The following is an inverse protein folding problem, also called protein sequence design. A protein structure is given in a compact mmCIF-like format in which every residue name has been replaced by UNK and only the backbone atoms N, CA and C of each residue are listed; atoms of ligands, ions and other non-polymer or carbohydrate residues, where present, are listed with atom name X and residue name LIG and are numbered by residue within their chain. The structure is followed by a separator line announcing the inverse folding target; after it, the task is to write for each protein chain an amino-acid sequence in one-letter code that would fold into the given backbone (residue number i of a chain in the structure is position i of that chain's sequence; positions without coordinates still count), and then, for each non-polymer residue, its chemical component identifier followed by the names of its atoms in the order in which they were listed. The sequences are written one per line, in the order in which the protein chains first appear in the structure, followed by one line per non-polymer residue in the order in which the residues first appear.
data_IF_419769256827
#
_entry.id   IF_419769256827
#
_cell.length_a   1.000
_cell.length_b   1.000
_cell.length_c   1.000
_cell.angle_alpha   90.00
_cell.angle_beta   90.00
_cell.angle_gamma   90.00
#
_symmetry.space_group_name_H-M   'P 1'
#
loop_
_entity.id
_entity.type
_entity.pdbx_description
1 polymer ?
#
# COMPACT_ATOMS: atom_id res chain seq x y z
N UNK A 1 35.46 -8.11 -54.45
CA UNK A 1 35.72 -6.70 -54.21
C UNK A 1 34.56 -6.23 -54.33
N UNK A 2 33.65 -6.10 -53.21
CA UNK A 2 33.70 -5.37 -51.62
C UNK A 2 34.45 -3.42 -51.90
N UNK A 3 33.13 -2.66 -51.47
CA UNK A 3 32.06 -2.54 -50.78
C UNK A 3 31.16 -1.86 -51.50
N UNK A 4 30.01 -1.42 -50.45
CA UNK A 4 29.51 -1.96 -49.21
C UNK A 4 27.67 -2.04 -49.58
N UNK A 5 27.25 -2.72 -48.71
CA UNK A 5 25.64 -2.83 -48.30
C UNK A 5 25.55 -3.22 -46.55
N UNK A 6 25.74 -1.88 -45.62
CA UNK A 6 25.56 -2.09 -44.27
C UNK A 6 24.11 -2.69 -43.87
N UNK A 7 23.86 -3.80 -43.67
CA UNK A 7 22.67 -4.30 -42.77
C UNK A 7 21.84 -3.54 -42.26
N UNK A 8 20.36 -3.00 -42.17
CA UNK A 8 20.09 -2.64 -41.14
C UNK A 8 19.15 -3.73 -40.33
N UNK A 9 20.21 -3.46 -39.34
CA UNK A 9 20.17 -4.25 -38.04
C UNK A 9 19.18 -3.82 -37.04
N UNK A 10 18.29 -5.08 -37.03
CA UNK A 10 16.96 -4.69 -36.27
C UNK A 10 17.56 -4.39 -34.80
N UNK A 11 16.41 -2.73 -34.58
CA UNK A 11 16.57 -2.35 -33.05
C UNK A 11 15.49 -3.68 -32.37
N UNK A 12 16.45 -4.83 -31.72
CA UNK A 12 16.17 -5.55 -30.85
C UNK A 12 14.72 -5.37 -29.88
N UNK A 13 13.83 -5.53 -30.04
CA UNK A 13 12.36 -5.09 -28.76
C UNK A 13 12.37 -5.73 -27.79
N UNK A 14 13.60 -5.22 -26.97
CA UNK A 14 13.35 -5.47 -25.30
C UNK A 14 12.61 -5.06 -24.97
N UNK A 15 11.53 -6.65 -25.17
CA UNK A 15 9.97 -6.55 -24.18
C UNK A 15 11.08 -7.47 -22.94
N UNK A 16 11.69 -6.29 -22.09
CA UNK A 16 12.02 -6.38 -20.93
C UNK A 16 10.60 -6.62 -20.02
N UNK A 17 10.30 -8.08 -20.17
CA UNK A 17 9.37 -8.39 -19.33
C UNK A 17 10.02 -8.65 -17.63
N UNK A 18 10.39 -7.30 -16.73
CA UNK A 18 10.91 -6.55 -15.77
C UNK A 18 9.28 -6.58 -15.02
N UNK A 19 8.97 -7.79 -14.63
CA UNK A 19 8.00 -8.10 -13.79
C UNK A 19 7.11 -6.92 -13.19
N UNK A 20 6.38 -6.42 -13.36
CA UNK A 20 6.10 -4.80 -12.88
C UNK A 20 5.88 -4.89 -11.43
N UNK A 21 6.46 -4.12 -10.44
CA UNK A 21 7.22 -4.07 -9.01
C UNK A 21 6.09 -3.47 -8.56
N UNK A 22 5.49 -3.81 -7.35
CA UNK A 22 3.96 -3.54 -6.39
C UNK A 22 5.07 -2.49 -5.70
N UNK A 23 4.13 -1.03 -5.81
CA UNK A 23 4.51 0.06 -5.16
C UNK A 23 3.47 0.65 -4.39
N UNK A 24 3.29 1.02 -3.23
CA UNK A 24 2.46 2.11 -2.33
C UNK A 24 3.14 3.57 -2.05
N UNK A 25 2.40 4.67 -2.54
CA UNK A 25 2.63 5.65 -2.27
C UNK A 25 2.29 5.94 -1.31
N UNK A 26 3.01 6.10 -0.36
CA UNK A 26 2.98 6.70 0.84
C UNK A 26 3.04 8.47 1.30
N UNK A 27 3.66 8.99 0.51
CA UNK A 27 3.81 10.13 0.34
C UNK A 27 3.81 10.98 -1.31
N UNK A 28 3.05 11.77 -1.37
CA UNK A 28 2.85 13.10 -2.57
C UNK A 28 2.59 14.40 -2.36
N UNK A 29 3.51 14.96 -3.02
CA UNK A 29 3.64 16.05 -3.38
C UNK A 29 3.24 16.82 -4.98
N UNK A 30 3.35 18.58 -5.06
CA UNK A 30 3.11 18.56 -6.33
C UNK A 30 4.33 18.35 -7.44
N UNK A 31 5.76 18.33 -7.08
CA UNK A 31 6.91 17.84 -7.64
C UNK A 31 7.97 16.60 -7.71
N UNK A 32 6.84 15.77 -6.37
CA UNK A 32 8.02 14.76 -5.65
C UNK A 32 6.66 13.37 -5.34
N UNK A 33 7.09 12.37 -5.50
CA UNK A 33 6.54 11.44 -4.93
C UNK A 33 7.16 10.34 -4.69
N UNK A 34 6.87 9.69 -2.81
CA UNK A 34 7.62 8.48 -1.71
C UNK A 34 6.74 7.10 -2.46
N UNK A 35 7.10 6.07 -2.77
CA UNK A 35 7.12 5.01 -3.12
C UNK A 35 7.63 4.10 -2.21
N UNK A 36 6.95 3.27 -1.89
CA UNK A 36 7.55 1.79 -1.30
C UNK A 36 7.12 0.36 -1.63
N UNK A 37 8.21 -0.12 -2.07
CA UNK A 37 8.03 -1.43 -2.56
C UNK A 37 7.52 -2.56 -1.82
N UNK A 38 6.44 -2.89 -1.91
CA UNK A 38 5.38 -3.71 -1.03
C UNK A 38 6.00 -5.18 -0.55
N UNK A 39 7.10 -5.62 -1.38
CA UNK A 39 7.61 -7.09 -1.27
C UNK A 39 8.93 -6.80 -0.38
N UNK A 40 9.73 -6.11 -0.86
CA UNK A 40 10.88 -5.88 -0.14
C UNK A 40 10.61 -4.34 0.88
N UNK A 41 9.87 -3.25 0.90
CA UNK A 41 9.82 -2.56 2.20
C UNK A 41 11.05 -1.27 1.39
N UNK A 42 11.92 -1.64 0.36
CA UNK A 42 12.84 -0.15 -0.29
C UNK A 42 12.01 0.89 -0.76
N UNK A 43 12.23 1.64 0.09
CA UNK A 43 11.93 3.07 -0.50
C UNK A 43 12.48 3.84 -1.20
N UNK A 44 11.55 4.14 -2.26
CA UNK A 44 11.84 5.27 -4.10
C UNK A 44 11.38 6.81 -3.56
N UNK A 45 12.12 7.26 -4.36
CA UNK A 45 11.64 8.65 -4.37
C UNK A 45 11.91 9.18 -5.84
N UNK A 46 10.51 9.97 -6.28
CA UNK A 46 10.58 9.94 -7.36
C UNK A 46 10.78 11.44 -7.60
N UNK A 47 11.73 11.64 -9.00
CA UNK A 47 12.24 12.90 -9.39
C UNK A 47 11.34 14.28 -9.94
N UNK A 48 9.43 13.51 -9.75
CA UNK A 48 8.68 14.17 -10.46
C UNK A 48 7.58 13.84 -9.84
N UNK A 49 6.45 14.16 -9.72
CA UNK A 49 5.10 13.96 -9.29
C UNK A 49 4.45 13.43 -10.93
N UNK A 50 3.90 12.30 -11.36
CA UNK A 50 3.34 11.69 -12.28
C UNK A 50 1.69 11.70 -12.20
N UNK A 51 1.00 12.80 -11.58
CA UNK A 51 -0.19 12.84 -10.64
C UNK A 51 -0.36 11.40 -9.76
N UNK A 52 0.10 10.84 -9.08
CA UNK A 52 -0.28 10.18 -8.43
C UNK A 52 -0.57 10.77 -6.79
N UNK A 53 -1.06 10.00 -5.63
CA UNK A 53 -1.48 10.66 -4.44
C UNK A 53 -0.84 9.38 -3.01
N UNK A 54 -1.03 10.24 -2.31
CA UNK A 54 -0.86 8.92 -0.94
C UNK A 54 -1.77 8.33 -0.54
N UNK A 55 -1.68 6.97 -0.69
CA UNK A 55 -2.86 6.07 -0.45
C UNK A 55 -3.24 5.06 -2.11
N UNK A 56 -2.25 5.60 -3.16
CA UNK A 56 -2.14 4.47 -4.13
C UNK A 56 -1.40 3.82 -3.92
N UNK A 57 -1.99 2.77 -4.63
CA UNK A 57 -1.13 1.40 -5.32
C UNK A 57 -0.88 1.35 -6.74
N UNK A 58 0.41 0.92 -6.87
CA UNK A 58 0.68 0.92 -8.23
C UNK A 58 1.05 -0.52 -8.46
N UNK A 59 0.93 -1.27 -9.56
CA UNK A 59 2.09 -2.24 -10.38
C UNK A 59 2.97 -1.46 -11.17
N UNK A 60 4.26 -1.16 -11.28
CA UNK A 60 4.71 -0.28 -12.02
C UNK A 60 5.99 -0.59 -12.27
N UNK A 61 6.76 -0.02 -13.44
CA UNK A 61 8.43 -0.38 -13.49
C UNK A 61 9.24 1.30 -12.93
N UNK A 62 10.19 1.01 -12.63
CA UNK A 62 10.83 2.17 -12.34
C UNK A 62 12.33 2.27 -12.61
N UNK A 63 13.42 3.40 -12.86
CA UNK A 63 14.15 3.46 -13.73
C UNK A 63 15.18 4.52 -12.77
N UNK A 64 16.10 4.91 -12.72
CA UNK A 64 16.66 5.89 -11.98
C UNK A 64 16.84 7.06 -12.77
N UNK A 65 16.41 8.57 -12.13
CA UNK A 65 16.10 9.21 -12.99
C UNK A 65 18.25 9.63 -13.43
N UNK A 66 19.20 10.21 -14.59
CA UNK A 66 20.01 10.78 -15.20
C UNK A 66 19.81 12.16 -14.56
N UNK A 67 21.15 12.62 -14.68
CA UNK A 67 22.68 11.88 -14.23
C UNK A 67 23.53 11.75 -13.03
N UNK A 68 22.02 11.55 -12.14
CA UNK A 68 22.76 11.62 -10.66
C UNK A 68 22.20 10.47 -9.97
N UNK A 69 21.13 10.45 -10.41
CA UNK A 69 20.79 8.83 -10.25
C UNK A 69 20.40 8.65 -8.56
N UNK A 70 20.08 9.76 -8.18
CA UNK A 70 19.16 9.68 -6.75
C UNK A 70 17.90 9.43 -6.48
N UNK A 71 17.38 9.92 -7.54
CA UNK A 71 15.95 9.80 -7.61
C UNK A 71 15.31 8.71 -8.82
N UNK A 72 14.07 8.26 -8.93
CA UNK A 72 13.71 7.37 -9.76
C UNK A 72 12.80 7.60 -10.20
N UNK A 73 12.42 7.66 -11.75
CA UNK A 73 11.20 7.81 -12.53
C UNK A 73 10.39 6.52 -12.60
N UNK A 74 8.96 6.66 -12.94
CA UNK A 74 7.96 5.49 -13.31
C UNK A 74 8.46 5.73 -15.04
N UNK A 75 8.75 4.62 -15.38
CA UNK A 75 9.14 3.80 -17.37
C UNK A 75 7.17 3.95 -17.36
N UNK A 76 6.94 2.87 -16.86
CA UNK A 76 5.68 2.15 -16.69
C UNK A 76 4.56 1.79 -15.35
N UNK A 77 3.21 1.96 -15.85
CA UNK A 77 2.56 1.35 -15.07
C UNK A 77 1.30 0.50 -15.94
N UNK A 78 1.41 -0.65 -15.08
CA UNK A 78 0.46 -1.52 -15.48
C UNK A 78 -0.77 -1.44 -14.82
N UNK A 79 -0.87 -1.01 -13.73
CA UNK A 79 -2.42 -0.84 -12.89
C UNK A 79 -2.01 0.54 -12.07
N UNK A 80 -2.99 0.85 -11.62
CA UNK A 80 -2.94 1.65 -10.33
C UNK A 80 -4.82 1.68 -9.66
N UNK A 81 -4.53 1.24 -8.19
CA UNK A 81 -5.95 1.44 -7.30
C UNK A 81 -5.38 2.89 -6.15
N UNK A 82 -6.71 3.04 -6.38
CA UNK A 82 -6.31 4.38 -5.06
C UNK A 82 -6.73 3.74 -3.29
N UNK A 83 -6.22 3.67 -2.24
CA UNK A 83 -6.83 2.67 -1.01
C UNK A 83 -6.87 3.84 -0.64
N UNK A 84 -8.27 3.84 0.40
CA UNK A 84 -9.22 4.96 1.25
C UNK A 84 -8.76 4.48 2.57
N UNK A 85 -7.98 5.05 3.31
CA UNK A 85 -8.27 5.07 4.95
C UNK A 85 -9.15 5.87 5.68
N UNK A 86 -10.08 5.23 6.53
CA UNK A 86 -11.12 6.15 7.32
C UNK A 86 -10.86 5.46 8.28
N UNK A 87 -11.90 6.02 9.74
CA UNK A 87 -12.54 6.27 10.29
C UNK A 87 -14.26 5.44 10.54
N UNK A 88 -14.73 4.94 11.43
CA UNK A 88 -16.13 4.54 10.86
C UNK A 88 -17.04 4.81 12.17
N UNK A 89 -17.90 5.69 12.30
CA UNK A 89 -18.94 5.49 13.12
C UNK A 89 -19.73 4.51 13.99
N UNK A 90 -19.94 3.63 12.59
CA UNK A 90 -19.98 2.19 13.17
C UNK A 90 -19.03 1.16 14.17
N UNK A 91 -19.49 0.61 14.90
CA UNK A 91 -18.82 0.15 16.33
C UNK A 91 -17.92 -1.34 15.66
N UNK A 92 -17.27 -2.78 16.12
CA UNK A 92 -16.91 -3.48 15.83
C UNK A 92 -18.12 -4.45 16.25
N UNK A 93 -17.82 -5.15 15.29
CA UNK A 93 -19.22 -6.17 15.30
C UNK A 93 -19.18 -7.20 16.41
N UNK A 94 -19.86 -8.23 16.45
CA UNK A 94 -20.06 -8.85 17.70
C UNK A 94 -18.85 -10.05 17.79
N UNK A 95 -18.51 -10.64 16.38
CA UNK A 95 -17.13 -11.43 16.42
C UNK A 95 -16.54 -10.72 16.39
N UNK A 96 -15.71 -9.44 16.05
CA UNK A 96 -14.75 -8.56 16.24
C UNK A 96 -14.66 -8.38 17.50
N UNK A 97 -15.72 -8.20 18.63
CA UNK A 97 -15.66 -8.05 20.01
C UNK A 97 -15.49 -9.48 20.50
N UNK A 98 -15.87 -10.45 19.85
CA UNK A 98 -15.70 -12.02 20.58
C UNK A 98 -13.93 -12.20 20.39
N UNK A 99 -13.40 -11.80 19.45
CA UNK A 99 -11.72 -12.19 19.45
C UNK A 99 -11.15 -11.42 20.05
N UNK A 100 -11.56 -10.16 20.25
CA UNK A 100 -10.77 -9.12 21.15
C UNK A 100 -10.97 -9.40 22.69
N UNK A 101 -12.14 -10.24 23.13
CA UNK A 101 -12.27 -10.30 24.85
C UNK A 101 -11.52 -11.77 24.90
N UNK A 102 -11.11 -12.58 23.64
CA UNK A 102 -10.11 -13.35 24.38
C UNK A 102 -8.69 -13.22 24.16
N UNK A 103 -8.30 -11.56 23.64
CA UNK A 103 -7.42 -10.87 23.47
C UNK A 103 -6.71 -10.46 25.04
N UNK A 104 -5.40 -10.41 25.31
CA UNK A 104 -4.89 -10.07 26.13
C UNK A 104 -4.44 -8.10 25.58
N UNK A 105 -4.13 -6.83 26.40
CA UNK A 105 -4.13 -6.01 26.01
C UNK A 105 -2.55 -5.32 25.48
N UNK A 106 -2.40 -5.00 24.16
CA UNK A 106 -1.58 -5.06 23.50
C UNK A 106 -1.06 -6.26 22.18
N UNK A 107 -2.58 -7.27 22.29
CA UNK A 107 -2.76 -7.90 21.35
C UNK A 107 -2.76 -7.89 19.79
N UNK A 108 -2.63 -8.85 19.01
CA UNK A 108 -3.64 -8.24 17.44
C UNK A 108 -3.80 -9.63 17.00
N UNK A 109 -4.77 -9.90 16.27
CA UNK A 109 -5.59 -10.72 16.36
C UNK A 109 -5.42 -10.73 14.53
N UNK A 110 -5.12 -11.80 13.50
CA UNK A 110 -6.22 -11.78 12.16
C UNK A 110 -6.50 -12.52 11.55
N UNK A 111 -7.81 -12.42 10.66
CA UNK A 111 -8.53 -13.19 10.43
C UNK A 111 -8.99 -12.63 9.17
N UNK A 112 -8.92 -13.68 8.28
CA UNK A 112 -9.44 -14.22 6.97
C UNK A 112 -10.73 -13.89 6.89
N UNK A 113 -11.79 -12.96 5.96
CA UNK A 113 -12.90 -12.60 6.26
C UNK A 113 -13.69 -13.73 5.25
N UNK A 114 -14.99 -14.49 5.52
CA UNK A 114 -15.17 -15.54 4.57
C UNK A 114 -15.85 -14.67 2.81
N UNK A 115 -15.12 -14.74 2.06
CA UNK A 115 -15.13 -14.14 1.17
C UNK A 115 -13.79 -13.41 0.49
N UNK A 116 -13.77 -11.81 0.62
CA UNK A 116 -12.53 -11.35 0.20
C UNK A 116 -12.39 -10.34 1.16
N UNK A 117 -11.00 -9.58 1.34
CA UNK A 117 -10.72 -8.97 2.36
C UNK A 117 -10.22 -9.57 3.93
N UNK A 118 -9.82 -9.19 4.88
CA UNK A 118 -9.26 -9.57 5.91
C UNK A 118 -9.33 -8.58 7.15
N UNK A 119 -9.51 -9.06 8.54
CA UNK A 119 -9.64 -7.88 9.41
C UNK A 119 -8.78 -8.42 10.68
N UNK A 120 -8.29 -6.72 11.02
CA UNK A 120 -7.29 -7.07 12.27
C UNK A 120 -8.05 -6.76 13.64
N UNK A 121 -8.34 -7.19 14.68
CA UNK A 121 -8.77 -7.28 15.56
C UNK A 121 -7.42 -6.88 16.74
N UNK A 122 -7.14 -5.31 17.40
CA UNK A 122 -6.35 -5.14 17.83
C UNK A 122 -7.07 -4.77 19.41
N UNK A 123 -6.48 -4.94 20.61
CA UNK A 123 -6.82 -4.42 22.13
C UNK A 123 -5.92 -3.88 22.44
N UNK A 124 -6.35 -2.44 23.11
CA UNK A 124 -5.77 -1.45 22.86
C UNK A 124 -6.38 -1.25 25.19
N UNK A 125 -5.44 -0.26 25.71
CA UNK A 125 -5.75 0.60 26.55
C UNK A 125 -7.04 1.32 26.44
N UNK A 126 -8.58 1.13 26.97
CA UNK A 126 -9.42 2.03 26.55
C UNK A 126 -9.04 3.58 26.33
N UNK A 127 -8.65 4.16 27.65
CA UNK A 127 -8.42 5.31 27.55
C UNK A 127 -7.56 5.85 26.29
N UNK A 128 -6.60 5.06 25.70
CA UNK A 128 -5.31 5.42 24.01
C UNK A 128 -6.63 4.75 23.09
N UNK A 129 -7.62 4.22 23.11
CA UNK A 129 -8.26 3.75 21.69
C UNK A 129 -8.62 4.94 20.29
N UNK A 130 -8.71 6.20 21.02
CA UNK A 130 -8.66 7.23 20.46
C UNK A 130 -7.21 7.65 19.14
N UNK A 131 -6.57 7.70 20.48
CA UNK A 131 -4.97 7.46 19.72
C UNK A 131 -4.59 6.37 18.75
N UNK A 132 -4.87 5.40 19.40
CA UNK A 132 -4.30 4.25 18.26
C UNK A 132 -4.81 3.97 17.11
N UNK A 133 -6.44 4.87 17.28
CA UNK A 133 -7.39 4.77 15.73
C UNK A 133 -6.73 5.66 14.94
N UNK A 134 -5.88 7.04 15.28
CA UNK A 134 -5.28 8.02 14.13
C UNK A 134 -4.20 7.09 13.96
N UNK A 135 -3.02 6.27 14.78
CA UNK A 135 -2.33 6.04 14.71
C UNK A 135 -2.01 4.70 13.48
N UNK A 136 -3.28 4.04 13.60
CA UNK A 136 -3.87 2.93 12.51
C UNK A 136 -3.91 3.85 11.44
N UNK A 137 -4.64 4.96 11.10
CA UNK A 137 -5.09 5.58 9.97
C UNK A 137 -3.78 6.25 9.09
N UNK A 138 -2.78 6.71 9.87
CA UNK A 138 -1.70 7.17 9.26
C UNK A 138 -0.32 6.07 8.85
N UNK A 139 -0.63 5.07 9.83
CA UNK A 139 0.48 4.12 9.47
C UNK A 139 0.56 3.56 8.29
N UNK A 140 1.72 3.62 7.17
CA UNK A 140 2.60 2.96 6.04
C UNK A 140 1.97 1.69 6.25
N UNK A 141 2.17 0.93 7.64
CA UNK A 141 1.94 -0.71 7.06
C UNK A 141 0.50 -1.49 7.28
N UNK A 142 -0.31 -0.50 7.51
CA UNK A 142 -1.64 -0.85 6.79
C UNK A 142 -1.78 -0.92 5.54
N UNK A 143 -1.33 0.61 5.25
CA UNK A 143 -1.52 0.94 3.80
C UNK A 143 -0.93 -0.14 2.66
N UNK A 144 0.49 -0.80 3.18
CA UNK A 144 0.79 -1.64 2.65
C UNK A 144 0.57 -2.74 2.74
N UNK A 145 -0.21 -2.93 3.48
CA UNK A 145 -0.76 -4.66 3.67
C UNK A 145 -2.35 -4.29 2.85
N UNK A 146 -2.51 -3.36 3.11
CA UNK A 146 -4.12 -3.41 1.96
C UNK A 146 -3.69 -3.66 0.34
N UNK A 147 -2.20 -3.05 0.38
CA UNK A 147 -1.51 -2.82 -0.84
C UNK A 147 -0.92 -4.35 -1.29
N UNK A 148 -1.26 -5.36 -0.29
CA UNK A 148 -0.39 -6.78 -0.54
C UNK A 148 -1.70 -6.92 -0.64
N UNK A 149 -2.96 -6.80 -0.65
CA UNK A 149 -4.22 -7.68 -1.05
C UNK A 149 -5.01 -7.69 -2.17
N UNK A 150 -5.02 -8.20 -3.20
CA UNK A 150 -6.30 -8.43 -4.23
C UNK A 150 -7.28 -7.33 -4.37
N UNK A 151 -7.61 -6.01 -5.25
CA UNK A 151 -8.65 -5.95 -5.14
C UNK A 151 -9.34 -4.88 -3.58
N UNK A 152 -8.68 -4.71 -2.91
CA UNK A 152 -8.64 -3.63 -1.62
C UNK A 152 -8.62 -2.02 -2.03
N UNK A 153 -9.55 -2.24 -2.09
CA UNK A 153 -9.58 -0.24 -2.06
C UNK A 153 -10.03 1.06 -1.32
N UNK A 154 -9.97 0.04 -0.02
CA UNK A 154 -10.79 0.85 1.22
C UNK A 154 -10.15 0.02 2.63
N UNK A 155 -9.60 0.49 3.49
CA UNK A 155 -9.33 0.30 5.08
C UNK A 155 -10.25 1.15 5.84
N UNK A 156 -10.78 0.51 6.31
CA UNK A 156 -12.05 0.82 7.62
C UNK A 156 -11.96 0.78 8.80
N UNK A 157 -11.57 1.97 9.49
CA UNK A 157 -11.42 1.46 11.11
C UNK A 157 -12.63 1.93 12.42
N UNK A 158 -12.94 0.86 12.51
CA UNK A 158 -13.96 0.76 14.25
C UNK A 158 -13.42 0.64 15.23
N UNK A 159 -13.84 1.13 15.92
CA UNK A 159 -13.62 1.38 17.44
C UNK A 159 -14.58 1.05 18.36
N UNK A 160 -14.37 0.39 19.82
CA UNK A 160 -15.16 0.90 20.92
C UNK A 160 -14.09 0.96 22.00
N UNK A 161 -14.76 2.48 22.20
CA UNK A 161 -13.70 3.66 23.85
C UNK A 161 -14.00 2.48 24.99
N UNK A 162 -14.94 1.85 24.99
CA UNK A 162 -15.67 1.31 26.78
C UNK A 162 -14.80 0.09 26.45
N UNK A 163 -14.08 -0.70 25.49
CA UNK A 163 -13.35 -1.88 25.59
C UNK A 163 -12.44 -1.96 25.26
N UNK A 164 -11.85 -0.86 24.50
CA UNK A 164 -10.78 -0.64 23.89
C UNK A 164 -10.51 -1.64 22.48
N UNK A 165 -11.24 -1.47 21.95
CA UNK A 165 -11.03 -2.85 20.68
C UNK A 165 -11.15 -2.16 19.70
N UNK A 166 -10.02 -1.90 18.79
CA UNK A 166 -10.29 -1.29 17.05
C UNK A 166 -9.86 -2.79 16.14
N UNK A 167 -10.67 -2.46 15.13
CA UNK A 167 -11.01 -3.29 14.07
C UNK A 167 -10.50 -2.46 12.95
N UNK A 168 -9.86 -3.13 12.21
CA UNK A 168 -9.26 -2.49 10.88
C UNK A 168 -9.55 -3.62 9.35
N UNK A 169 -10.65 -3.32 9.14
CA UNK A 169 -11.21 -4.11 7.88
C UNK A 169 -10.69 -3.45 6.69
N UNK A 170 -10.04 -4.04 5.68
CA UNK A 170 -9.83 -4.34 4.77
C UNK A 170 -10.33 -4.96 3.56
N UNK A 171 -11.10 -3.74 2.74
CA UNK A 171 -12.20 -4.20 1.97
C UNK A 171 -11.93 -3.78 0.25
N UNK A 172 -13.00 -4.31 -0.43
CA UNK A 172 -12.87 -4.40 -2.21
C UNK A 172 -13.84 -2.92 -2.04
#
# INVERSE_FOLDING_TARGET
MTDDAADIETAEDVETDEAATRYVVTHAEADSAVLRDIDSGQVHTLADNPGVEAGDVLDATLAPEPPLEIADRIVEVDSRRHVRRHESEEPPTAHEQELASDQDVGELTRHERAGMGEIHVITVPAAETSEAVQDVLEDDGTLERAGRMENVVRVEVRSDEETGTISVRYLP
#
